data_IF_757461381592
#
_entry.id   IF_757461381592
#
_cell.length_a   1.000
_cell.length_b   1.000
_cell.length_c   1.000
_cell.angle_alpha   90.00
_cell.angle_beta   90.00
_cell.angle_gamma   90.00
#
_symmetry.space_group_name_H-M   'P 1'
#
loop_
_entity.id
_entity.type
_entity.pdbx_description
1 polymer ?
#
# COMPACT_ATOMS: atom_id res chain seq x y z
N UNK A 1 18.08 -16.24 21.24
CA UNK A 1 17.64 -14.99 20.99
C UNK A 1 17.74 -14.77 19.83
N UNK A 2 16.49 -14.14 18.94
CA UNK A 2 16.64 -13.73 17.61
C UNK A 2 17.27 -12.36 17.67
N UNK A 3 18.11 -11.76 16.84
CA UNK A 3 18.88 -10.75 16.57
C UNK A 3 18.58 -10.19 14.86
N UNK A 4 18.74 -8.87 15.07
CA UNK A 4 18.21 -8.34 13.61
C UNK A 4 19.55 -7.07 13.83
N UNK A 5 19.94 -7.12 12.23
CA UNK A 5 20.69 -6.14 11.93
C UNK A 5 20.80 -5.22 10.34
N UNK A 6 21.59 -4.71 10.10
CA UNK A 6 21.35 -4.02 8.69
C UNK A 6 22.72 -3.63 8.37
N UNK A 7 22.77 -3.72 7.23
CA UNK A 7 23.43 -2.51 5.97
C UNK A 7 23.06 -2.17 4.65
N UNK A 8 23.09 -0.68 4.42
CA UNK A 8 22.26 -0.19 3.48
C UNK A 8 20.80 -0.55 3.03
N UNK A 9 20.87 -1.71 2.07
CA UNK A 9 19.49 -2.28 1.40
C UNK A 9 19.41 -3.76 1.86
N UNK A 10 20.43 -3.87 2.84
CA UNK A 10 20.08 -5.95 3.42
C UNK A 10 19.85 -5.31 4.42
N UNK A 11 18.78 -6.51 5.44
CA UNK A 11 18.43 -6.57 6.57
C UNK A 11 18.36 -8.10 6.73
N UNK A 12 18.89 -8.31 8.05
CA UNK A 12 19.59 -9.49 9.03
C UNK A 12 18.35 -9.49 9.82
N UNK A 13 18.02 -11.09 9.75
CA UNK A 13 17.71 -11.58 10.78
C UNK A 13 17.84 -13.05 10.83
N UNK A 14 17.79 -13.64 12.33
CA UNK A 14 18.44 -14.50 12.83
C UNK A 14 18.99 -14.94 13.99
N UNK A 15 19.75 -15.56 14.17
CA UNK A 15 20.62 -16.18 15.60
C UNK A 15 21.57 -15.20 15.89
N UNK A 16 21.67 -15.25 17.21
CA UNK A 16 23.31 -13.45 17.33
C UNK A 16 24.79 -14.09 16.58
N UNK A 17 24.69 -15.63 16.78
CA UNK A 17 26.15 -15.93 16.28
C UNK A 17 26.08 -15.78 15.26
N UNK A 18 25.18 -15.82 14.00
CA UNK A 18 25.32 -15.57 12.91
C UNK A 18 25.36 -14.15 12.18
N UNK A 19 25.51 -13.26 13.61
CA UNK A 19 25.53 -11.64 12.65
C UNK A 19 26.92 -11.39 13.58
N UNK A 20 27.47 -11.87 14.17
CA UNK A 20 28.85 -11.72 14.42
C UNK A 20 29.70 -11.32 13.75
N UNK A 21 29.84 -12.19 12.41
CA UNK A 21 30.81 -12.54 11.30
C UNK A 21 30.12 -11.43 10.36
N UNK A 22 29.04 -10.42 10.31
CA UNK A 22 28.89 -9.61 9.55
C UNK A 22 29.68 -8.30 9.30
N UNK A 23 30.53 -8.17 8.62
CA UNK A 23 30.98 -6.46 8.28
C UNK A 23 30.11 -5.49 7.89
N UNK A 24 29.34 -5.12 9.00
CA UNK A 24 28.54 -3.86 8.64
C UNK A 24 28.62 -2.27 8.13
N UNK A 25 29.04 -2.21 7.01
CA UNK A 25 29.28 -0.56 7.39
C UNK A 25 28.12 0.50 6.92
N UNK A 26 28.32 1.45 7.84
CA UNK A 26 27.33 2.29 8.06
C UNK A 26 27.37 3.42 6.70
N UNK A 27 26.19 2.92 5.67
CA UNK A 27 25.92 3.53 4.67
C UNK A 27 25.04 4.60 4.61
N UNK A 28 24.15 5.26 5.55
CA UNK A 28 23.05 6.36 5.66
C UNK A 28 22.00 6.00 4.99
N UNK A 29 21.48 4.82 4.39
CA UNK A 29 21.00 4.22 3.60
C UNK A 29 19.60 3.20 4.37
N UNK A 30 18.85 4.15 4.93
CA UNK A 30 17.99 3.65 5.56
C UNK A 30 17.28 2.32 5.64
N UNK A 31 17.24 1.74 3.85
CA UNK A 31 16.06 0.69 3.48
C UNK A 31 16.18 -0.41 4.50
N UNK A 32 17.33 -0.95 4.93
CA UNK A 32 17.78 -2.05 5.60
C UNK A 32 17.39 -2.21 6.97
N UNK A 33 17.63 -1.01 7.66
CA UNK A 33 17.19 -0.96 8.93
C UNK A 33 15.67 -0.94 8.81
N UNK A 34 14.92 -0.13 8.13
CA UNK A 34 13.26 -0.15 8.48
C UNK A 34 13.18 -1.43 8.42
N UNK A 35 13.66 -2.33 7.03
CA UNK A 35 13.29 -3.68 6.85
C UNK A 35 13.35 -4.82 7.68
N UNK A 36 14.58 -4.36 8.34
CA UNK A 36 15.28 -5.34 9.39
C UNK A 36 14.58 -5.29 10.78
N UNK A 37 13.86 -3.99 10.92
CA UNK A 37 13.14 -3.80 12.58
C UNK A 37 11.16 -4.31 11.80
N UNK A 38 11.00 -4.21 10.65
CA UNK A 38 9.68 -4.77 10.26
C UNK A 38 9.65 -6.50 10.69
N UNK A 39 10.84 -7.24 9.97
CA UNK A 39 10.55 -8.48 9.86
C UNK A 39 11.03 -9.04 10.97
N UNK A 40 11.70 -8.72 11.99
CA UNK A 40 12.08 -8.51 13.48
C UNK A 40 10.57 -8.62 14.19
N UNK A 41 9.95 -7.46 13.88
CA UNK A 41 8.75 -7.35 14.79
C UNK A 41 7.73 -8.66 14.64
N UNK A 42 7.58 -9.03 13.21
CA UNK A 42 6.98 -10.14 12.17
C UNK A 42 7.39 -11.43 13.32
N UNK A 43 8.82 -11.64 13.66
CA UNK A 43 8.84 -12.79 13.78
C UNK A 43 8.11 -12.41 15.66
N UNK A 44 8.28 -11.22 16.59
CA UNK A 44 8.48 -11.58 17.70
C UNK A 44 6.82 -11.52 17.97
N UNK A 45 6.07 -11.04 17.02
CA UNK A 45 4.67 -11.19 16.60
C UNK A 45 3.94 -12.75 16.28
N UNK A 46 4.77 -13.32 15.50
CA UNK A 46 4.76 -14.59 15.21
C UNK A 46 4.44 -16.12 16.88
N UNK A 47 6.00 -15.12 17.53
CA UNK A 47 6.24 -15.78 18.84
C UNK A 47 5.18 -15.80 19.66
N UNK A 48 4.35 -14.37 20.03
CA UNK A 48 3.95 -13.83 21.14
C UNK A 48 2.25 -14.32 20.73
N UNK A 49 1.76 -14.44 19.72
CA UNK A 49 0.16 -14.76 19.28
C UNK A 49 0.03 -16.02 18.83
N UNK A 50 1.72 -17.13 18.42
CA UNK A 50 1.07 -18.16 18.54
C UNK A 50 0.96 -19.05 17.00
N UNK A 51 1.89 -19.33 16.30
CA UNK A 51 1.86 -19.61 15.12
C UNK A 51 1.83 -21.19 14.60
N UNK A 52 0.32 -21.14 14.12
CA UNK A 52 -0.07 -22.53 13.95
C UNK A 52 1.05 -23.45 13.01
N UNK A 53 1.81 -24.49 13.95
CA UNK A 53 2.99 -25.60 12.95
C UNK A 53 2.99 -25.62 11.34
N UNK A 54 1.69 -25.79 11.00
CA UNK A 54 1.26 -25.74 9.69
C UNK A 54 1.07 -24.85 8.75
N UNK A 55 1.04 -23.45 9.41
CA UNK A 55 1.08 -22.42 8.66
C UNK A 55 2.06 -21.49 7.94
N UNK A 56 2.83 -21.32 9.13
CA UNK A 56 4.20 -20.86 8.74
C UNK A 56 5.55 -20.79 9.65
N UNK A 57 6.56 -20.43 9.49
CA UNK A 57 7.57 -20.85 9.70
C UNK A 57 8.37 -20.10 10.63
N UNK A 58 9.05 -20.23 11.69
CA UNK A 58 9.87 -19.00 12.39
C UNK A 58 11.21 -18.82 11.64
N UNK A 59 12.13 -17.37 11.26
CA UNK A 59 13.04 -17.29 10.86
C UNK A 59 14.10 -17.73 11.53
N UNK A 60 15.23 -18.79 10.91
CA UNK A 60 16.11 -19.43 11.52
C UNK A 60 17.43 -18.08 11.60
N UNK A 61 17.86 -18.11 9.99
CA UNK A 61 18.84 -16.87 9.50
C UNK A 61 18.29 -17.05 8.07
N UNK A 62 18.41 -15.28 7.81
CA UNK A 62 17.30 -14.55 6.50
C UNK A 62 18.35 -13.44 6.75
N UNK A 63 18.41 -13.24 5.56
CA UNK A 63 18.80 -12.00 4.69
C UNK A 63 17.60 -11.63 3.46
N UNK A 64 16.87 -10.13 4.16
CA UNK A 64 16.30 -9.31 2.68
C UNK A 64 17.05 -8.79 1.74
N UNK A 65 17.10 -8.22 0.71
CA UNK A 65 17.37 -7.26 0.21
C UNK A 65 15.98 -6.37 -0.02
N UNK A 66 16.61 -4.94 0.46
CA UNK A 66 15.30 -4.24 -0.06
C UNK A 66 15.46 -3.53 -1.02
N UNK A 67 16.95 -3.61 -2.10
CA UNK A 67 16.99 -3.65 -3.30
C UNK A 67 16.97 -4.16 -4.24
N UNK A 68 16.57 -5.63 -4.47
CA UNK A 68 16.57 -6.49 -5.03
C UNK A 68 14.86 -7.03 -4.55
N UNK A 69 14.56 -7.16 -3.49
CA UNK A 69 13.11 -7.80 -3.21
C UNK A 69 13.09 -9.17 -2.67
N UNK A 70 14.61 -9.51 -2.87
CA UNK A 70 14.61 -10.82 -2.27
C UNK A 70 15.45 -11.19 -1.07
N UNK A 71 15.27 -12.27 -1.12
CA UNK A 71 15.23 -13.38 0.39
C UNK A 71 16.60 -14.05 0.21
N UNK A 72 17.31 -14.44 1.17
CA UNK A 72 18.52 -14.98 0.71
C UNK A 72 18.65 -15.94 2.10
N UNK A 73 19.09 -17.35 2.05
CA UNK A 73 19.78 -18.29 2.91
C UNK A 73 21.68 -18.07 2.79
N UNK A 74 22.48 -18.01 4.26
CA UNK A 74 23.53 -17.92 4.16
C UNK A 74 24.58 -18.57 2.76
N UNK A 75 25.52 -18.02 2.30
CA UNK A 75 26.21 -16.66 2.99
C UNK A 75 25.80 -15.49 1.94
N UNK A 76 26.10 -14.32 2.86
CA UNK A 76 25.17 -13.32 2.55
C UNK A 76 26.07 -11.91 1.84
N UNK A 77 27.66 -12.30 2.06
CA UNK A 77 28.71 -11.17 1.54
C UNK A 77 28.99 -10.72 0.33
N UNK A 78 28.10 -11.59 -1.13
CA UNK A 78 28.22 -11.01 -2.59
C UNK A 78 26.69 -10.53 -2.51
N UNK A 79 26.16 -10.33 -2.23
CA UNK A 79 24.37 -9.84 -2.40
C UNK A 79 24.61 -8.19 -2.57
N UNK A 80 23.60 -7.84 -3.79
CA UNK A 80 24.28 -6.21 -4.47
C UNK A 80 23.64 -5.26 -3.02
N UNK A 81 24.48 -4.51 -3.35
CA UNK A 81 24.14 -3.16 -1.73
C UNK A 81 24.83 -1.95 -2.43
N UNK A 82 24.08 -1.80 -3.38
CA UNK A 82 24.69 -0.46 -4.10
C UNK A 82 24.20 1.22 -3.08
N UNK A 83 25.57 1.63 -2.64
CA UNK A 83 25.10 2.98 -1.84
C UNK A 83 24.13 4.00 -2.18
N UNK A 84 23.20 4.65 -1.61
CA UNK A 84 22.88 5.91 -1.97
C UNK A 84 23.63 7.11 -1.90
N UNK A 85 23.59 7.54 -3.06
CA UNK A 85 24.88 8.73 -3.61
C UNK A 85 24.27 10.16 -3.39
N UNK A 86 24.39 10.75 -3.27
CA UNK A 86 24.15 12.19 -3.72
C UNK A 86 22.77 12.32 -3.49
N UNK A 87 22.28 13.86 -3.70
CA UNK A 87 20.71 14.32 -3.48
C UNK A 87 20.26 13.50 -4.36
N UNK A 88 19.11 13.03 -4.05
CA UNK A 88 17.77 12.49 -4.67
C UNK A 88 16.31 13.49 -5.16
N UNK A 89 16.36 13.55 -6.06
CA UNK A 89 15.26 14.58 -6.87
C UNK A 89 13.59 14.05 -7.18
N UNK A 90 13.08 13.73 -6.06
CA UNK A 90 11.73 13.07 -6.47
C UNK A 90 10.79 13.36 -7.33
N UNK A 91 11.19 14.57 -7.73
CA UNK A 91 9.86 15.42 -8.58
C UNK A 91 9.12 15.74 -7.74
N UNK A 92 7.64 15.69 -9.12
CA UNK A 92 6.46 15.88 -8.68
C UNK A 92 6.13 14.52 -8.13
N UNK A 93 5.67 14.24 -7.08
CA UNK A 93 5.09 12.81 -6.37
C UNK A 93 3.77 13.10 -5.96
N UNK A 94 2.37 12.25 -6.65
CA UNK A 94 1.11 12.82 -5.97
C UNK A 94 0.83 11.51 -4.89
N UNK A 95 0.98 11.22 -3.60
CA UNK A 95 0.83 10.63 -2.61
C UNK A 95 -0.27 10.39 -2.18
N UNK A 96 -1.12 9.21 -3.02
CA UNK A 96 -2.74 8.98 -2.92
C UNK A 96 -3.32 7.86 -1.63
N UNK A 97 -3.79 8.74 -0.72
CA UNK A 97 -4.17 7.62 0.47
C UNK A 97 -3.06 8.10 1.74
N UNK A 98 -3.22 8.67 2.45
CA UNK A 98 -2.45 9.28 3.52
C UNK A 98 -2.68 7.80 5.02
N UNK A 99 -2.74 6.96 4.66
CA UNK A 99 -2.76 5.65 6.07
C UNK A 99 -1.34 5.68 6.33
N UNK A 100 -1.42 3.99 6.69
CA UNK A 100 -0.22 3.14 7.69
C UNK A 100 0.89 3.41 6.27
N UNK A 101 0.79 3.26 5.25
CA UNK A 101 1.63 2.74 4.37
C UNK A 101 2.37 3.97 3.98
N UNK A 102 1.18 5.00 3.85
CA UNK A 102 1.84 6.40 3.40
C UNK A 102 2.76 7.12 4.74
N UNK A 103 2.35 6.53 5.90
CA UNK A 103 3.19 7.21 6.86
C UNK A 103 4.61 6.40 6.76
N UNK A 104 4.79 5.15 6.61
CA UNK A 104 5.79 4.65 7.13
C UNK A 104 6.74 4.96 5.49
N UNK A 105 6.15 5.35 4.40
CA UNK A 105 6.63 5.59 3.39
C UNK A 105 7.61 7.03 3.24
N UNK A 106 7.19 7.99 4.01
CA UNK A 106 7.07 9.50 4.82
C UNK A 106 8.55 9.30 5.52
N UNK A 107 8.38 8.27 6.56
CA UNK A 107 9.22 8.19 7.68
C UNK A 107 10.33 7.19 7.14
N UNK A 108 10.29 6.52 6.15
CA UNK A 108 11.44 5.62 5.19
C UNK A 108 12.67 7.05 4.78
N UNK A 109 12.03 8.12 4.04
CA UNK A 109 12.36 8.93 3.47
C UNK A 109 13.45 10.04 4.32
N UNK A 110 12.50 9.91 5.61
CA UNK A 110 13.28 11.56 6.41
C UNK A 110 14.41 11.07 6.84
N UNK A 111 15.54 9.93 6.66
CA UNK A 111 16.46 10.06 6.89
C UNK A 111 17.63 10.22 5.99
N UNK A 112 17.26 10.08 4.69
CA UNK A 112 17.93 10.18 3.28
C UNK A 112 18.70 12.04 3.67
N UNK A 113 20.19 12.03 3.20
CA UNK A 113 20.44 13.11 3.03
C UNK A 113 20.32 13.66 1.57
N UNK A 114 20.07 14.97 1.13
CA UNK A 114 20.00 16.23 -0.15
C UNK A 114 18.29 15.20 -0.26
N UNK A 115 17.84 14.77 -0.10
CA UNK A 115 16.50 14.34 -1.04
C UNK A 115 15.73 15.98 -1.51
N UNK A 116 15.54 16.04 -2.35
CA UNK A 116 14.31 16.93 -3.33
C UNK A 116 12.93 16.67 -3.58
N UNK A 117 12.51 17.24 -4.03
CA UNK A 117 11.03 17.37 -4.55
C UNK A 117 9.72 18.12 -4.30
N UNK A 118 8.93 17.63 -4.58
CA UNK A 118 7.52 18.75 -4.34
C UNK A 118 6.70 16.77 -4.09
N UNK A 119 6.30 16.93 -3.05
CA UNK A 119 5.31 16.02 -2.15
C UNK A 119 3.93 16.34 -2.32
N UNK A 120 2.76 16.00 -2.95
CA UNK A 120 1.36 16.12 -2.68
C UNK A 120 0.21 15.44 -1.87
N UNK A 121 0.15 15.39 -1.13
CA UNK A 121 -0.51 14.01 -0.18
C UNK A 121 -2.20 14.45 -0.72
N UNK A 122 -2.94 13.27 -0.78
CA UNK A 122 -4.24 12.98 -0.79
C UNK A 122 -4.91 12.10 -0.25
N UNK A 123 -6.05 12.62 0.57
CA UNK A 123 -6.75 11.78 1.16
C UNK A 123 -8.34 12.42 1.09
N UNK A 124 -9.02 11.71 1.86
CA UNK A 124 -10.09 11.92 1.78
C UNK A 124 -10.85 12.41 3.39
N UNK A 125 -10.55 13.30 3.81
CA UNK A 125 -11.06 14.26 4.96
C UNK A 125 -13.12 14.15 5.53
N UNK A 126 -13.56 14.42 4.45
CA UNK A 126 -15.09 15.47 4.07
C UNK A 126 -16.18 14.35 4.42
N UNK A 127 -16.07 12.79 4.58
CA UNK A 127 -17.24 12.72 5.04
C UNK A 127 -17.27 12.92 6.96
N UNK A 128 -17.95 13.76 7.17
CA UNK A 128 -18.65 13.69 8.89
C UNK A 128 -19.31 12.53 9.01
N UNK A 129 -19.68 11.48 8.52
CA UNK A 129 -20.30 10.37 8.91
C UNK A 129 -19.12 9.12 8.90
N UNK A 130 -18.19 9.64 9.17
CA UNK A 130 -16.68 8.48 8.72
C UNK A 130 -15.76 9.20 9.18
N UNK A 131 -15.53 8.93 10.86
CA UNK A 131 -14.79 9.42 11.85
C UNK A 131 -13.05 9.28 11.22
N UNK A 132 -13.19 7.54 11.11
CA UNK A 132 -12.13 6.85 10.44
C UNK A 132 -11.16 7.92 9.70
N UNK A 133 -11.86 8.94 8.62
CA UNK A 133 -11.11 9.73 7.46
C UNK A 133 -9.94 10.57 8.71
N UNK A 134 -10.08 10.76 9.66
CA UNK A 134 -9.22 11.39 10.64
C UNK A 134 -7.88 10.59 11.67
N UNK A 135 -6.85 11.56 11.93
CA UNK A 135 -5.99 11.02 12.76
C UNK A 135 -6.96 10.43 14.21
N UNK A 136 -7.49 9.63 14.51
CA UNK A 136 -8.36 8.63 15.52
C UNK A 136 -7.12 8.03 16.73
N UNK A 137 -7.63 7.72 17.76
CA UNK A 137 -7.14 6.63 19.03
C UNK A 137 -6.77 5.64 18.11
N UNK A 138 -7.95 4.70 17.28
CA UNK A 138 -8.38 3.30 16.45
C UNK A 138 -6.79 3.13 16.13
N UNK A 139 -6.53 4.39 15.19
CA UNK A 139 -5.70 4.25 14.22
C UNK A 139 -3.92 4.36 14.12
N UNK A 140 -3.95 5.21 15.23
CA UNK A 140 -2.51 5.77 15.98
C UNK A 140 -1.55 4.48 16.05
N UNK A 141 -2.03 3.06 16.27
CA UNK A 141 -1.43 1.79 16.50
C UNK A 141 -0.37 1.48 15.04
N UNK A 142 -1.14 2.36 13.88
CA UNK A 142 -0.52 2.06 12.76
C UNK A 142 0.30 3.23 11.99
N UNK A 143 0.23 4.46 12.27
CA UNK A 143 1.10 5.86 11.64
C UNK A 143 1.70 5.89 12.62
N UNK A 144 3.22 5.74 12.00
CA UNK A 144 4.29 5.88 12.36
C UNK A 144 4.49 7.13 13.18
N UNK A 145 3.76 7.84 11.59
CA UNK A 145 4.29 10.01 12.20
C UNK A 145 3.34 10.10 12.91
N UNK A 146 2.38 9.82 13.46
CA UNK A 146 1.23 10.15 14.07
C UNK A 146 1.42 10.07 15.60
N UNK A 147 1.26 11.06 16.90
CA UNK A 147 0.95 10.79 17.68
C UNK A 147 -0.66 10.94 19.11
N UNK A 148 -0.35 10.51 19.88
CA UNK A 148 -1.74 11.38 20.47
C UNK A 148 -2.19 12.68 20.39
N UNK A 149 -1.67 13.76 20.13
CA UNK A 149 -1.30 15.07 19.96
C UNK A 149 -2.02 15.29 18.32
N UNK A 150 -1.90 14.17 17.45
CA UNK A 150 -2.37 14.84 16.34
C UNK A 150 -3.92 14.34 16.16
N UNK A 151 -4.55 13.60 17.23
CA UNK A 151 -5.80 13.28 17.10
C UNK A 151 -6.98 14.40 16.50
N UNK A 152 -7.42 13.88 15.82
CA UNK A 152 -8.91 14.79 15.02
C UNK A 152 -7.95 15.73 13.78
N UNK A 153 -6.58 15.53 13.65
CA UNK A 153 -6.12 16.33 12.21
C UNK A 153 -6.31 15.79 10.86
N UNK A 154 -6.40 16.27 9.98
CA UNK A 154 -6.37 15.60 8.72
C UNK A 154 -5.46 14.63 8.20
N UNK A 155 -5.36 13.63 7.99
CA UNK A 155 -3.80 12.94 8.06
C UNK A 155 -3.30 13.15 6.69
N UNK A 156 -3.43 13.83 5.11
CA UNK A 156 -2.86 14.11 4.08
C UNK A 156 -1.89 15.57 5.14
N UNK A 157 -2.81 16.44 5.50
CA UNK A 157 -2.16 17.87 6.32
C UNK A 157 -1.37 17.57 7.26
N UNK A 158 -1.36 16.43 8.23
CA UNK A 158 -0.32 15.97 9.08
C UNK A 158 1.12 15.37 8.21
N UNK A 159 1.19 14.37 7.30
CA UNK A 159 1.98 14.12 6.56
C UNK A 159 2.84 15.13 5.68
N UNK A 160 1.89 16.18 5.18
CA UNK A 160 2.56 17.77 4.36
C UNK A 160 3.18 18.09 5.57
N UNK A 161 3.05 18.20 6.64
CA UNK A 161 3.61 19.74 7.84
C UNK A 161 4.58 19.28 8.21
N UNK A 162 4.68 16.94 8.54
CA UNK A 162 6.00 16.68 8.81
C UNK A 162 6.99 16.65 8.10
N UNK A 163 7.01 16.57 6.42
CA UNK A 163 7.79 16.56 5.63
C UNK A 163 8.00 17.86 5.25
N UNK A 164 7.40 18.73 4.54
CA UNK A 164 7.75 20.00 4.95
C UNK A 164 8.80 20.85 6.11
N UNK A 165 8.44 20.62 7.69
CA UNK A 165 9.48 20.40 8.95
C UNK A 165 10.85 20.10 8.67
N UNK A 166 10.94 19.07 8.20
CA UNK A 166 12.27 18.52 7.20
C UNK A 166 12.97 19.34 6.06
N UNK A 167 12.54 20.41 5.40
CA UNK A 167 12.89 21.00 4.17
C UNK A 167 12.07 20.63 2.59
N UNK A 168 11.42 19.40 2.59
CA UNK A 168 10.77 18.80 1.32
C UNK A 168 9.70 19.87 1.52
N UNK A 169 9.42 20.41 0.09
CA UNK A 169 8.52 20.81 -0.67
C UNK A 169 7.12 19.85 -0.69
N UNK A 170 6.05 20.42 0.16
CA UNK A 170 4.86 19.68 0.23
C UNK A 170 3.60 21.12 0.13
N UNK A 171 2.40 19.71 -0.28
CA UNK A 171 1.02 19.82 -0.68
C UNK A 171 0.21 19.45 -0.03
N UNK A 172 -0.91 19.48 0.11
CA UNK A 172 -1.71 18.33 0.55
C UNK A 172 -3.79 18.98 -0.19
N UNK A 173 -4.39 17.85 -0.29
CA UNK A 173 -6.14 17.78 -0.33
C UNK A 173 -6.47 16.84 0.34
N UNK A 174 -7.17 17.52 1.12
CA UNK A 174 -8.37 16.32 2.29
C UNK A 174 -9.50 16.10 2.02
N UNK A 175 -10.13 16.78 0.22
CA UNK A 175 -11.21 15.88 -0.45
C UNK A 175 -11.44 14.96 -1.43
N UNK A 176 -10.43 14.06 -1.38
CA UNK A 176 -10.24 12.63 -1.89
C UNK A 176 -9.50 13.32 -3.00
N UNK A 177 -9.26 12.28 -4.51
CA UNK A 177 -8.32 12.09 -5.36
C UNK A 177 -9.22 12.62 -6.45
N UNK A 178 -10.22 12.37 -6.85
CA UNK A 178 -11.68 12.85 -7.77
C UNK A 178 -11.47 14.11 -7.48
N UNK A 179 -12.10 14.66 -6.40
CA UNK A 179 -12.22 16.19 -6.18
C UNK A 179 -10.75 17.12 -6.86
N UNK A 180 -10.21 16.76 -6.11
CA UNK A 180 -8.66 17.36 -5.85
C UNK A 180 -8.53 16.89 -7.69
N UNK A 181 -8.04 16.04 -8.44
CA UNK A 181 -8.04 16.56 -9.72
C UNK A 181 -8.75 17.23 -10.66
N UNK A 182 -10.56 17.10 -10.38
CA UNK A 182 -11.57 18.17 -10.82
C UNK A 182 -11.15 19.50 -10.57
N UNK A 183 -10.63 19.86 -9.47
CA UNK A 183 -10.65 21.40 -9.12
C UNK A 183 -8.91 22.08 -10.04
N UNK A 184 -7.99 20.92 -9.93
CA UNK A 184 -6.82 21.26 -10.28
C UNK A 184 -6.44 21.80 -11.51
N UNK A 185 -7.46 21.32 -12.54
CA UNK A 185 -7.66 21.67 -13.71
C UNK A 185 -6.69 21.14 -14.60
N UNK A 186 -6.47 19.83 -15.54
CA UNK A 186 -4.91 19.04 -16.45
C UNK A 186 -3.76 19.05 -15.28
N UNK A 187 -4.49 18.67 -14.13
CA UNK A 187 -2.89 18.34 -13.10
C UNK A 187 -2.46 16.88 -14.12
N UNK A 188 -0.96 17.29 -14.07
CA UNK A 188 -0.19 16.36 -14.90
C UNK A 188 -0.02 15.38 -13.89
N UNK A 189 0.49 14.17 -13.59
CA UNK A 189 0.53 12.79 -12.80
C UNK A 189 1.59 12.25 -13.21
N UNK A 190 2.92 12.75 -13.39
CA UNK A 190 4.03 12.31 -13.56
C UNK A 190 4.24 10.78 -13.20
N UNK A 191 4.55 10.95 -11.19
CA UNK A 191 4.20 9.83 -10.48
C UNK A 191 3.79 9.99 -9.41
N UNK A 192 2.57 8.87 -8.98
CA UNK A 192 1.68 8.47 -8.26
C UNK A 192 1.69 7.19 -7.13
N UNK A 193 2.25 7.79 -5.73
CA UNK A 193 2.26 6.29 -5.16
C UNK A 193 1.00 6.09 -4.76
N UNK A 194 0.17 4.63 -4.61
CA UNK A 194 -1.17 4.46 -4.57
C UNK A 194 -1.15 4.13 -2.95
N UNK A 195 -1.59 4.32 -1.74
CA UNK A 195 -1.59 4.41 -0.76
C UNK A 195 -2.88 3.99 -0.38
N UNK A 196 -3.69 4.07 -1.05
CA UNK A 196 -4.85 3.51 -0.88
C UNK A 196 -5.66 2.37 -0.65
N UNK A 197 -7.11 1.68 0.21
CA UNK A 197 -7.00 0.96 0.75
C UNK A 197 -8.33 0.13 -0.20
N UNK A 198 -9.02 0.82 -0.94
CA UNK A 198 -9.87 0.79 -1.42
C UNK A 198 -9.91 0.48 -3.14
N UNK A 199 -10.46 -0.35 -3.59
CA UNK A 199 -10.27 -0.54 -5.29
C UNK A 199 -11.09 0.63 -6.31
N UNK A 200 -12.28 1.52 -5.35
CA UNK A 200 -12.85 2.57 -6.36
C UNK A 200 -11.49 3.85 -6.02
N UNK A 201 -11.05 4.29 -5.28
CA UNK A 201 -9.81 4.98 -4.98
C UNK A 201 -8.65 4.79 -6.11
N UNK A 202 -8.41 3.42 -6.39
CA UNK A 202 -7.53 2.90 -7.04
C UNK A 202 -7.61 2.76 -9.03
N UNK A 203 -9.40 2.91 -9.29
CA UNK A 203 -9.66 3.06 -10.23
C UNK A 203 -9.94 4.26 -10.61
N UNK A 204 -10.05 5.39 -9.69
CA UNK A 204 -9.86 6.58 -9.87
C UNK A 204 -8.65 7.27 -10.35
N UNK A 205 -7.34 6.54 -9.65
CA UNK A 205 -6.32 6.76 -10.11
C UNK A 205 -6.34 6.72 -11.19
N UNK A 206 -6.44 5.33 -11.69
CA UNK A 206 -5.55 4.66 -12.94
C UNK A 206 -6.14 5.56 -14.03
N UNK A 207 -7.55 6.04 -13.86
CA UNK A 207 -8.44 6.68 -14.49
C UNK A 207 -8.05 8.47 -15.35
N UNK A 208 -7.30 8.36 -14.34
CA UNK A 208 -6.14 9.83 -14.69
C UNK A 208 -5.39 9.47 -15.34
N UNK A 209 -4.73 8.53 -16.07
CA UNK A 209 -3.86 7.63 -16.96
C UNK A 209 -2.21 8.65 -16.04
N UNK A 210 -1.88 8.37 -14.74
CA UNK A 210 -0.39 8.68 -14.34
C UNK A 210 0.64 7.69 -15.52
N UNK A 211 1.58 8.75 -15.77
CA UNK A 211 2.76 8.14 -16.30
C UNK A 211 3.33 7.10 -15.57
N UNK A 212 3.22 6.81 -14.19
CA UNK A 212 4.04 5.91 -13.60
C UNK A 212 3.25 5.87 -12.22
N UNK A 213 2.35 4.81 -11.62
CA UNK A 213 1.79 4.61 -10.17
C UNK A 213 2.51 3.60 -9.76
N UNK A 214 3.40 3.81 -8.20
CA UNK A 214 3.72 3.04 -7.50
C UNK A 214 2.55 2.20 -6.76
N UNK A 215 2.24 1.15 -6.46
CA UNK A 215 1.15 0.45 -5.44
C UNK A 215 1.84 0.23 -4.24
N UNK A 216 1.29 -0.08 -3.27
CA UNK A 216 1.31 -0.66 -1.87
C UNK A 216 0.11 -1.10 -1.22
N UNK A 217 0.04 -2.94 -1.02
CA UNK A 217 -1.01 -2.87 -0.68
C UNK A 217 -0.31 -4.24 1.17
N UNK A 218 -1.27 -4.31 1.97
CA UNK A 218 -1.55 -5.08 2.69
C UNK A 218 -2.38 -5.86 2.14
N UNK A 219 -2.42 -7.41 2.77
CA UNK A 219 -3.51 -8.44 3.03
C UNK A 219 -2.34 -9.49 3.89
N UNK A 220 -3.47 -9.89 4.79
CA UNK A 220 -3.14 -11.65 5.17
C UNK A 220 -1.57 -11.54 6.13
N UNK A 221 -1.54 -10.21 6.51
CA UNK A 221 0.05 -10.48 6.87
C UNK A 221 1.04 -10.44 5.76
N UNK A 222 0.88 -9.70 4.87
CA UNK A 222 1.76 -10.09 3.66
C UNK A 222 1.67 -8.49 2.79
N UNK A 223 2.76 -7.51 2.77
CA UNK A 223 3.08 -6.60 2.55
C UNK A 223 3.60 -6.66 0.84
N UNK A 224 2.84 -5.84 -0.07
CA UNK A 224 3.19 -6.08 -1.68
C UNK A 224 3.50 -4.44 -1.82
N UNK A 225 4.16 -5.02 -3.08
CA UNK A 225 4.51 -3.36 -3.63
C UNK A 225 4.48 -3.56 -4.71
N UNK A 226 4.04 -2.99 -5.63
CA UNK A 226 4.09 -3.07 -7.32
C UNK A 226 4.34 -2.04 -8.06
N UNK A 227 4.26 -2.22 -9.31
CA UNK A 227 4.66 -0.66 -10.51
C UNK A 227 3.55 -1.30 -11.51
N UNK A 228 2.83 0.08 -12.12
CA UNK A 228 2.02 0.21 -13.28
C UNK A 228 2.17 1.72 -14.48
N UNK A 229 2.72 0.67 -15.29
CA UNK A 229 3.28 1.59 -16.60
C UNK A 229 2.69 1.37 -17.39
N UNK A 230 1.69 1.80 -18.20
CA UNK A 230 0.45 1.23 -19.15
C UNK A 230 1.48 1.98 -20.71
N UNK A 231 2.47 2.52 -20.73
CA UNK A 231 4.00 2.44 -21.76
C UNK A 231 4.02 1.07 -21.73
N UNK A 232 4.18 0.31 -21.07
CA UNK A 232 4.47 -1.30 -21.34
C UNK A 232 3.16 -1.89 -22.02
N UNK A 233 2.90 -2.51 -22.81
CA UNK A 233 1.93 -3.24 -23.60
C UNK A 233 1.69 -4.57 -22.77
N UNK A 234 2.65 -5.36 -22.16
CA UNK A 234 2.89 -6.30 -21.70
C UNK A 234 2.53 -6.34 -20.33
N UNK A 235 2.24 -5.34 -19.58
CA UNK A 235 2.11 -5.11 -17.72
C UNK A 235 0.83 -4.76 -17.66
N UNK A 236 0.37 -5.29 -16.33
CA UNK A 236 -0.94 -5.36 -16.31
C UNK A 236 -1.39 -3.57 -15.68
N UNK A 237 -2.11 -2.94 -15.82
CA UNK A 237 -2.81 -1.94 -14.89
C UNK A 237 -3.25 -1.81 -13.79
N UNK A 238 -3.38 -1.03 -12.97
CA UNK A 238 -3.86 -0.80 -11.40
C UNK A 238 -5.41 -1.65 -11.26
N UNK A 239 -6.29 -1.38 -12.31
CA UNK A 239 -7.46 -2.19 -12.68
C UNK A 239 -7.39 -3.60 -12.39
N UNK A 240 -6.70 -3.80 -13.59
CA UNK A 240 -6.55 -5.55 -13.49
C UNK A 240 -5.79 -6.07 -12.57
N UNK A 241 -5.00 -5.65 -11.43
CA UNK A 241 -4.55 -5.92 -10.56
C UNK A 241 -5.79 -6.13 -9.55
N UNK A 242 -6.35 -4.84 -9.72
CA UNK A 242 -7.86 -4.38 -8.57
C UNK A 242 -8.73 -4.64 -9.13
N UNK A 243 -9.11 -5.76 -9.93
CA UNK A 243 -10.51 -5.21 -10.09
C UNK A 243 -11.64 -4.85 -8.91
N UNK A 244 -13.15 -3.94 -9.37
CA UNK A 244 -13.99 -4.08 -8.90
C UNK A 244 -14.61 -5.33 -8.89
N UNK A 245 -14.89 -5.58 -7.59
CA UNK A 245 -16.04 -7.13 -7.25
C UNK A 245 -17.46 -6.34 -8.11
N UNK A 246 -17.89 -6.81 -8.96
CA UNK A 246 -19.45 -6.86 -9.46
C UNK A 246 -20.01 -6.92 -8.30
N UNK A 247 -20.85 -5.39 -8.34
CA UNK A 247 -21.30 -5.48 -6.61
C UNK A 247 -22.63 -6.51 -7.00
N UNK A 248 -22.65 -7.60 -5.74
CA UNK A 248 -23.62 -8.74 -5.71
C UNK A 248 -25.11 -8.30 -5.97
N UNK A 249 -26.01 -8.18 -6.65
CA UNK A 249 -27.24 -8.42 -7.09
C UNK A 249 -27.70 -8.02 -5.46
N UNK A 250 -29.00 -6.95 -5.51
CA UNK A 250 -29.98 -7.39 -4.08
C UNK A 250 -30.36 -8.63 -3.87
N UNK A 251 -30.26 -9.39 -4.69
CA UNK A 251 -30.98 -10.53 -4.51
C UNK A 251 -30.30 -11.59 -3.47
N UNK A 252 -28.64 -11.57 -4.27
CA UNK A 252 -27.89 -12.53 -3.91
C UNK A 252 -27.24 -11.44 -2.54
N UNK A 253 -27.32 -10.36 -2.23
CA UNK A 253 -27.44 -9.96 -0.88
C UNK A 253 -28.37 -10.40 0.38
N UNK A 254 -29.21 -10.30 -0.90
CA UNK A 254 -31.02 -10.60 0.60
C UNK A 254 -30.39 -12.24 0.95
N UNK A 255 -30.08 -13.00 -0.30
CA UNK A 255 -30.31 -14.76 0.31
C UNK A 255 -29.28 -14.96 0.91
N UNK A 256 -28.13 -14.05 0.90
CA UNK A 256 -26.97 -14.13 2.03
C UNK A 256 -27.07 -14.06 2.98
N UNK A 257 -27.62 -12.93 3.55
CA UNK A 257 -28.67 -12.35 4.91
C UNK A 257 -29.22 -13.51 4.80
N UNK A 258 -30.36 -13.46 4.77
CA UNK A 258 -31.36 -14.90 5.02
C UNK A 258 -30.48 -16.07 5.54
N UNK A 259 -29.71 -16.76 4.40
CA UNK A 259 -28.23 -18.30 5.07
C UNK A 259 -27.75 -17.61 6.06
N UNK A 260 -27.62 -16.21 7.09
CA UNK A 260 -26.43 -16.29 7.99
C UNK A 260 -27.41 -16.17 9.25
N UNK A 261 -26.80 -16.68 10.47
CA UNK A 261 -27.17 -17.12 11.34
C UNK A 261 -28.32 -15.59 12.07
N UNK A 262 -28.88 -15.78 12.88
CA UNK A 262 -29.88 -14.62 13.70
C UNK A 262 -28.37 -13.30 14.06
N UNK A 263 -27.83 -13.96 15.09
CA UNK A 263 -26.62 -13.44 15.91
C UNK A 263 -25.66 -12.67 15.37
N UNK A 264 -25.50 -13.35 13.84
CA UNK A 264 -24.36 -12.54 12.68
C UNK A 264 -25.16 -11.02 12.30
N UNK A 265 -26.28 -11.51 11.79
CA UNK A 265 -26.84 -10.55 11.43
C UNK A 265 -26.67 -9.29 12.27
N UNK A 266 -27.23 -9.31 13.47
CA UNK A 266 -27.82 -8.41 14.10
C UNK A 266 -26.25 -7.80 14.43
N UNK A 267 -25.67 -8.68 15.04
CA UNK A 267 -23.81 -7.80 15.24
C UNK A 267 -23.43 -7.02 13.78
N UNK A 268 -23.28 -7.62 12.72
CA UNK A 268 -22.84 -6.69 11.25
C UNK A 268 -23.94 -5.90 11.23
N UNK A 269 -25.44 -5.96 11.43
CA UNK A 269 -26.67 -4.76 11.10
C UNK A 269 -25.90 -3.30 12.08
N UNK A 270 -25.09 -3.52 13.25
CA UNK A 270 -24.72 -2.58 14.54
C UNK A 270 -22.99 -2.18 13.78
N UNK A 271 -22.12 -3.04 13.65
CA UNK A 271 -21.06 -2.69 12.70
C UNK A 271 -21.45 -1.65 11.70
N UNK A 272 -22.53 -2.19 10.87
CA UNK A 272 -22.61 -1.10 9.62
C UNK A 272 -23.24 -0.08 9.90
N UNK A 273 -23.88 0.36 11.37
CA UNK A 273 -24.84 1.29 11.87
C UNK A 273 -26.17 1.75 11.55
N UNK A 274 -26.58 0.20 11.41
CA UNK A 274 -27.89 -0.18 11.67
C UNK A 274 -28.37 -0.29 12.70
N UNK A 275 -29.59 -0.78 12.79
CA UNK A 275 -30.62 -1.18 14.18
C UNK A 275 -31.10 -2.55 13.57
N UNK A 276 -30.20 -3.68 14.34
CA UNK A 276 -30.76 -4.67 14.13
C UNK A 276 -32.18 -5.12 13.80
N UNK A 277 -33.28 -4.21 14.71
CA UNK A 277 -34.68 -5.03 14.04
C UNK A 277 -34.82 -4.23 12.83
N UNK A 278 -34.75 -3.38 12.54
CA UNK A 278 -34.85 -2.31 11.15
C UNK A 278 -34.36 -3.55 9.92
N UNK A 279 -33.11 -4.61 10.23
CA UNK A 279 -32.98 -5.02 9.01
C UNK A 279 -33.71 -6.98 9.26
N UNK A 280 -33.67 -7.10 10.63
CA UNK A 280 -34.71 -8.26 10.34
C UNK A 280 -36.09 -8.02 10.06
N UNK A 281 -37.00 -6.73 10.24
CA UNK A 281 -38.16 -6.42 9.64
C UNK A 281 -37.71 -6.48 8.16
N UNK A 282 -37.09 -5.84 7.79
CA UNK A 282 -36.62 -6.06 5.99
C UNK A 282 -36.22 -7.50 5.29
N UNK A 283 -36.06 -8.36 6.45
CA UNK A 283 -35.98 -9.53 5.97
C UNK A 283 -37.14 -10.45 5.49
N UNK A 284 -38.02 -10.35 6.61
CA UNK A 284 -39.07 -10.95 7.19
C UNK A 284 -40.17 -9.92 6.32
N UNK A 285 -40.44 -8.65 6.06
CA UNK A 285 -41.13 -7.67 5.00
C UNK A 285 -40.75 -7.35 3.54
N UNK A 286 -41.05 -8.69 2.79
CA UNK A 286 -39.98 -7.81 1.44
C UNK A 286 -41.30 -6.79 0.99
N UNK A 287 -41.80 -5.83 1.45
CA UNK A 287 -42.66 -4.61 1.22
C UNK A 287 -41.84 -3.92 0.52
N UNK A 288 -41.69 -3.51 -0.78
CA UNK A 288 -41.02 -2.89 -1.31
C UNK A 288 -41.22 -1.36 -0.71
N UNK A 289 -40.40 -0.80 -0.29
CA UNK A 289 -40.73 0.78 0.65
C UNK A 289 -39.78 1.45 1.83
N UNK A 290 -38.89 0.86 2.60
CA UNK A 290 -38.10 1.45 3.41
C UNK A 290 -36.85 1.65 3.23
N UNK A 291 -36.38 0.52 3.33
CA UNK A 291 -34.80 0.59 3.07
C UNK A 291 -34.49 0.64 1.22
N UNK A 292 -34.50 2.02 1.36
CA UNK A 292 -33.76 2.04 -0.36
C UNK A 292 -32.40 1.30 -0.53
N UNK A 293 -31.79 1.23 -1.64
CA UNK A 293 -31.50 -0.21 -2.34
C UNK A 293 -29.59 0.46 -1.94
N UNK A 294 -29.64 1.78 -1.78
CA UNK A 294 -28.22 2.03 -0.66
C UNK A 294 -27.88 1.28 0.62
N UNK A 295 -28.77 0.80 1.07
CA UNK A 295 -28.98 0.32 2.57
C UNK A 295 -28.59 -1.15 2.53
N UNK A 296 -28.79 -1.96 1.59
CA UNK A 296 -28.68 -3.24 1.04
C UNK A 296 -27.40 -3.54 0.33
N UNK A 297 -26.77 -2.35 -0.07
CA UNK A 297 -25.39 -2.56 -0.30
C UNK A 297 -24.46 -2.37 0.71
N UNK A 298 -24.65 -2.18 1.70
CA UNK A 298 -24.02 -1.90 2.75
C UNK A 298 -23.73 -2.97 3.83
N UNK A 299 -24.81 -3.83 3.07
CA UNK A 299 -24.34 -5.49 3.16
C UNK A 299 -23.95 -6.29 1.93
N UNK A 300 -23.19 -5.87 0.90
CA UNK A 300 -22.80 -6.70 -0.15
C UNK A 300 -21.48 -7.05 0.26
N UNK A 301 -20.67 -6.21 0.98
CA UNK A 301 -19.13 -6.69 1.86
C UNK A 301 -19.17 -7.67 2.30
N UNK A 302 -19.86 -8.23 2.57
CA UNK A 302 -19.71 -9.53 4.06
C UNK A 302 -18.73 -10.35 4.18
N UNK A 303 -18.06 -10.49 2.67
CA UNK A 303 -16.52 -11.99 3.03
C UNK A 303 -15.47 -10.83 3.55
N UNK A 304 -15.90 -9.60 4.17
CA UNK A 304 -14.61 -9.29 4.91
C UNK A 304 -14.55 -9.57 6.25
N UNK A 305 -14.01 -11.04 6.51
CA UNK A 305 -13.60 -11.37 7.89
C UNK A 305 -12.44 -10.22 8.37
N UNK A 306 -13.05 -10.11 9.84
CA UNK A 306 -12.33 -8.86 10.52
C UNK A 306 -10.73 -8.39 10.07
N UNK A 307 -10.17 -7.34 9.08
CA UNK A 307 -9.12 -7.28 8.69
C UNK A 307 -8.08 -6.30 9.49
N UNK A 308 -7.78 -7.08 10.60
CA UNK A 308 -6.90 -6.14 11.17
C UNK A 308 -5.53 -6.37 10.84
N UNK A 309 -5.01 -4.87 10.15
CA UNK A 309 -3.82 -4.71 9.61
C UNK A 309 -2.66 -4.49 10.98
N UNK A 310 -1.13 -5.33 10.92
CA UNK A 310 -0.53 -4.81 12.24
C UNK A 310 0.04 -4.12 11.10
N UNK A 311 0.70 -2.89 12.21
CA UNK A 311 1.82 -1.66 11.62
C UNK A 311 3.30 -2.29 10.88
N UNK A 312 3.33 -3.50 11.62
CA UNK A 312 5.06 -3.71 11.23
C UNK A 312 4.76 -4.09 9.39
N UNK A 313 3.38 -4.82 8.61
CA UNK A 313 3.06 -5.08 7.76
C UNK A 313 3.19 -3.95 6.72
N UNK A 314 2.31 -3.04 7.18
CA UNK A 314 1.86 -1.70 6.45
C UNK A 314 2.98 -0.95 6.23
N UNK A 315 4.38 -0.67 7.32
CA UNK A 315 5.75 -0.09 7.70
C UNK A 315 6.25 -0.52 6.45
N UNK A 316 6.37 -2.15 6.34
CA UNK A 316 7.62 -2.65 5.44
C UNK A 316 6.81 -2.60 3.77
N UNK A 317 5.52 -2.65 3.59
CA UNK A 317 5.05 -1.63 2.37
C UNK A 317 5.80 -0.74 1.90
N UNK A 318 5.11 0.52 3.08
CA UNK A 318 5.85 1.71 2.62
C UNK A 318 7.36 1.63 2.67
N UNK A 319 7.92 1.38 3.13
CA UNK A 319 9.52 1.42 3.32
C UNK A 319 10.14 0.71 1.74
N UNK A 320 9.72 -0.16 1.50
CA UNK A 320 9.99 -0.79 0.34
C UNK A 320 9.12 0.27 -1.09
N UNK A 321 8.10 0.61 -0.81
CA UNK A 321 7.36 1.71 -1.91
C UNK A 321 8.48 2.66 -1.95
N UNK A 322 9.19 3.04 -0.97
CA UNK A 322 9.76 4.24 -0.71
C UNK A 322 11.12 4.20 -1.76
N UNK A 323 11.98 2.85 -0.93
CA UNK A 323 12.78 1.94 -1.50
C UNK A 323 12.91 2.44 -3.41
N UNK A 324 11.73 1.37 -3.81
CA UNK A 324 11.78 1.58 -5.22
C UNK A 324 11.29 2.90 -5.78
N UNK A 325 10.62 4.20 -5.17
CA UNK A 325 10.43 5.70 -5.65
C UNK A 325 11.67 6.11 -5.54
N UNK A 326 13.10 5.90 -4.97
CA UNK A 326 14.29 6.07 -4.85
C UNK A 326 15.20 5.79 -5.80
N UNK A 327 14.77 4.19 -6.11
CA UNK A 327 15.63 3.62 -7.48
C UNK A 327 15.21 3.98 -8.56
N UNK A 328 13.81 4.51 -8.79
CA UNK A 328 13.42 5.28 -10.63
C UNK A 328 13.86 6.89 -10.30
N UNK A 329 14.11 7.32 -9.35
CA UNK A 329 14.41 8.41 -9.74
C UNK A 329 15.92 8.41 -9.38
N UNK A 330 17.07 7.58 -8.83
CA UNK A 330 18.35 7.85 -8.82
C UNK A 330 18.92 7.13 -10.40
N UNK A 331 19.82 7.90 -10.75
CA UNK A 331 20.72 7.67 -12.37
C UNK A 331 21.76 6.29 -12.17
N UNK A 332 21.61 5.89 -10.69
CA UNK A 332 22.65 5.28 -10.23
C UNK A 332 22.71 3.52 -9.68
N UNK A 333 20.75 3.85 -9.26
CA UNK A 333 20.43 3.08 -9.01
C UNK A 333 19.32 1.83 -10.13
N UNK A 334 18.98 0.99 -9.98
CA UNK A 334 18.37 0.10 -10.69
C UNK A 334 16.70 -0.22 -9.53
N UNK A 335 15.56 0.14 -9.89
CA UNK A 335 14.34 -0.29 -9.34
C UNK A 335 13.80 -1.62 -9.57
N UNK A 336 13.60 -2.82 -8.38
CA UNK A 336 13.54 -4.04 -8.95
C UNK A 336 12.32 -4.29 -9.42
N UNK A 337 11.59 -2.98 -9.96
CA UNK A 337 9.92 -3.31 -10.45
C UNK A 337 9.93 -2.28 -11.08
N UNK A 338 10.35 -3.04 -12.56
CA UNK A 338 11.07 -1.75 -13.42
C UNK A 338 9.73 -1.59 -14.71
N UNK A 339 8.58 -1.98 -14.16
CA UNK A 339 7.00 -1.98 -15.30
C UNK A 339 7.26 -2.46 -16.19
N UNK A 340 8.17 -3.35 -17.14
CA UNK A 340 8.12 -4.36 -17.79
C UNK A 340 8.45 -6.06 -17.82
N UNK A 341 9.38 -6.01 -17.16
CA UNK A 341 9.64 -7.35 -16.46
C UNK A 341 9.36 -8.16 -14.74
N UNK A 342 9.54 -6.86 -13.97
CA UNK A 342 8.82 -7.34 -12.89
C UNK A 342 7.93 -6.02 -12.47
N UNK A 343 7.00 -6.36 -12.06
CA UNK A 343 5.92 -5.01 -11.63
C UNK A 343 4.97 -5.78 -10.39
N UNK A 344 5.47 -6.82 -9.63
CA UNK A 344 4.84 -7.10 -8.52
C UNK A 344 5.58 -7.88 -7.35
N UNK A 345 5.71 -7.62 -6.55
CA UNK A 345 6.53 -8.13 -5.34
C UNK A 345 6.00 -8.00 -4.47
N UNK A 346 5.93 -9.34 -2.90
CA UNK A 346 5.34 -9.55 -2.12
C UNK A 346 5.90 -10.05 -1.12
N UNK A 347 6.31 -10.17 0.45
CA UNK A 347 7.16 -10.40 1.58
C UNK A 347 5.67 -10.90 2.44
N UNK A 348 5.58 -12.39 2.60
CA UNK A 348 4.51 -13.03 3.55
C UNK A 348 5.52 -13.29 4.81
N UNK A 349 4.87 -12.43 5.87
CA UNK A 349 5.51 -12.74 6.98
C UNK A 349 4.96 -14.20 7.72
N UNK A 350 4.22 -15.07 7.52
CA UNK A 350 3.94 -16.58 8.07
C UNK A 350 4.77 -17.13 7.33
N UNK A 351 5.56 -17.01 6.24
CA UNK A 351 5.84 -18.47 5.80
C UNK A 351 7.42 -17.32 5.19
N UNK A 352 7.82 -16.49 5.93
CA UNK A 352 8.90 -15.83 5.28
C UNK A 352 9.13 -15.71 3.66
N UNK A 353 8.15 -15.47 2.96
CA UNK A 353 8.61 -16.00 1.51
C UNK A 353 8.56 -14.79 0.56
N UNK A 354 9.55 -14.46 -0.19
CA UNK A 354 9.64 -13.12 -1.00
C UNK A 354 8.68 -13.86 -2.20
N UNK A 355 7.87 -13.03 -3.03
CA UNK A 355 7.25 -13.68 -4.80
C UNK A 355 7.70 -12.39 -5.46
N UNK A 356 8.48 -12.55 -6.26
CA UNK A 356 8.66 -11.40 -7.23
C UNK A 356 7.84 -12.19 -8.64
N UNK A 357 7.04 -11.31 -8.91
CA UNK A 357 6.21 -12.08 -10.44
C UNK A 357 6.01 -10.92 -11.51
N UNK A 358 6.22 -11.33 -12.91
CA UNK A 358 5.64 -10.58 -14.10
C UNK A 358 4.17 -10.63 -13.91
N UNK A 359 3.15 -10.08 -13.95
CA UNK A 359 1.71 -9.91 -13.86
C UNK A 359 1.57 -9.24 -15.50
N UNK A 360 0.57 -10.36 -16.57
CA UNK A 360 0.34 -9.91 -17.56
C UNK A 360 -1.39 -8.62 -17.26
N UNK A 361 -1.76 -8.05 -19.06
CA UNK A 361 -3.09 -7.70 -18.58
C UNK A 361 -3.87 -8.25 -19.02
N UNK A 362 -4.72 -8.41 -17.87
CA UNK A 362 -6.08 -9.50 -17.96
C UNK A 362 -6.92 -8.87 -19.65
N UNK A 363 -6.95 -9.69 -20.24
CA UNK A 363 -8.18 -9.51 -21.61
C UNK A 363 -8.82 -8.71 -21.55
N UNK A 364 -9.83 -8.63 -20.71
CA UNK A 364 -11.13 -7.76 -20.50
C UNK A 364 -10.81 -6.75 -19.81
N UNK A 365 -9.67 -6.41 -19.19
CA UNK A 365 -9.41 -5.36 -18.57
C UNK A 365 -10.12 -3.91 -19.36
N UNK A 366 -9.93 -2.80 -18.47
CA UNK A 366 -10.20 -1.65 -19.43
C UNK A 366 -9.10 -1.43 -20.12
N UNK A 367 -7.99 -1.56 -19.88
CA UNK A 367 -6.66 -1.12 -20.45
C UNK A 367 -6.09 -1.91 -21.54
N UNK A 368 -7.36 -2.94 -22.09
CA UNK A 368 -7.00 -3.89 -23.11
C UNK A 368 -8.10 -4.09 -24.17
N UNK A 369 -8.82 -3.42 -23.74
CA UNK A 369 -10.28 -3.12 -24.53
C UNK A 369 -10.91 -1.59 -24.79
N UNK A 370 -11.41 -2.00 -26.14
CA UNK A 370 -11.54 -0.34 -27.19
C UNK A 370 -11.39 -0.38 -27.98
N UNK A 371 -11.76 0.50 -29.00
CA UNK A 371 -11.63 1.13 -30.33
C UNK A 371 -10.24 1.75 -29.96
N UNK A 372 -10.04 2.81 -29.05
CA UNK A 372 -8.72 3.36 -29.15
C UNK A 372 -8.48 2.90 -27.10
N UNK A 373 -7.43 2.56 -27.11
CA UNK A 373 -7.43 1.47 -25.87
C UNK A 373 -6.78 2.73 -25.04
N UNK A 374 -6.64 2.87 -23.48
CA UNK A 374 -6.14 3.63 -22.46
C UNK A 374 -4.99 3.79 -23.06
N UNK A 375 -4.06 2.82 -23.46
CA UNK A 375 -2.82 2.62 -23.51
C UNK A 375 -2.39 3.88 -25.08
N UNK A 376 -2.89 3.88 -26.12
CA UNK A 376 -3.33 4.57 -26.96
C UNK A 376 -2.92 5.88 -26.64
N UNK A 377 -3.93 6.52 -25.90
CA UNK A 377 -4.44 8.05 -25.08
C UNK A 377 -2.96 8.28 -24.57
N UNK A 378 -2.72 6.80 -23.43
CA UNK A 378 -0.90 7.28 -22.58
C UNK A 378 0.11 7.47 -23.79
N UNK A 379 -0.08 6.87 -25.04
CA UNK A 379 0.77 7.12 -25.65
C UNK A 379 1.19 8.49 -26.08
N UNK A 380 -0.02 9.18 -26.54
CA UNK A 380 -0.47 10.61 -27.00
C UNK A 380 -0.11 11.71 -25.45
N UNK A 381 -0.48 11.08 -24.39
CA UNK A 381 -0.46 12.16 -23.00
C UNK A 381 1.30 12.26 -22.34
N UNK A 382 2.05 10.78 -23.05
CA UNK A 382 3.23 10.72 -22.33
C UNK A 382 3.98 9.93 -23.30
N UNK A 383 4.25 11.08 -24.61
CA UNK A 383 5.60 10.29 -25.67
C UNK A 383 6.69 9.50 -24.77
N UNK A 384 7.01 8.68 -25.41
CA UNK A 384 8.14 7.90 -24.77
C UNK A 384 9.24 9.35 -24.94
N UNK A 385 9.90 8.92 -24.52
CA UNK A 385 11.01 10.01 -24.49
C UNK A 385 12.65 9.03 -25.36
N UNK A 386 12.90 9.76 -26.33
CA UNK A 386 13.66 10.06 -27.39
C UNK A 386 14.75 9.11 -26.32
N UNK A 387 15.17 7.98 -26.40
CA UNK A 387 15.95 7.63 -25.15
C UNK A 387 17.06 7.73 -26.86
N UNK A 388 17.52 8.87 -26.88
CA UNK A 388 18.75 9.15 -27.55
C UNK A 388 20.31 8.78 -26.67
#
# INVERSE_FOLDING_TARGET
>A
MKSAACSGWLAYVGDREDLCDLNLPDTGNPFGAFAAACIAVGEVYKSVCGMRPDKGDMIDSMCFSAYDLGRYLKPWGNLENPPVYGPVDLGNLHVCGAGAVAHAFCQALLPMDGLDGNLFFIDQSTDPNNSDEKIETTNLARYIMASNQDEGRDKARLLADRMSANGIQTGFSDDGFEAYVNRANNVKLPHVVSCVDNNGARHAIQDRIPKMIHGGSTSDLRSQVSVYDLGCDDCQCLKCYNPKKDAASDAEVYERLKNMPMEQRRALAVDRGMEPEVLEQHLQDLVCGTLGNESIQKFAEIDDAPEFSVNFVSALTGVLLAGEVVKSKSSRLRPALDGRRRVDASYAFFTNRCYLAPVKPKPACWCSTGKSTPRDVYKQIWPAYSVD
#
